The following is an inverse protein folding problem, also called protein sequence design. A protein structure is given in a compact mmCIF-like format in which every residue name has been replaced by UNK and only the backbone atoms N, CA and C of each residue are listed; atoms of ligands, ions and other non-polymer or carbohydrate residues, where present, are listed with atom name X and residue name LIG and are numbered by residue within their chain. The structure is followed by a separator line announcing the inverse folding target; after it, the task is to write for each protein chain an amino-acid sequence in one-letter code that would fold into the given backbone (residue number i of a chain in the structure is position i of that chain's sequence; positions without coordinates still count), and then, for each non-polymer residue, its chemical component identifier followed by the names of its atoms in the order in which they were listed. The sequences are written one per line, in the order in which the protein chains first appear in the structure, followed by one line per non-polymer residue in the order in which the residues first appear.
data_IF_184924921280
#
_entry.id   IF_184924921280
#
_cell.length_a   1.000
_cell.length_b   1.000
_cell.length_c   1.000
_cell.angle_alpha   90.00
_cell.angle_beta   90.00
_cell.angle_gamma   90.00
#
_symmetry.space_group_name_H-M   'P 1'
#
loop_
_entity.id
_entity.type
_entity.pdbx_description
1 polymer ?
#
# COMPACT_ATOMS: atom_id res chain seq x y z
N UNK A 1 -18.07 11.19 77.70
CA UNK A 1 -18.78 10.33 77.86
C UNK A 1 -19.18 9.34 76.96
N UNK A 2 -19.57 8.28 77.17
CA UNK A 2 -19.15 7.01 78.14
C UNK A 2 -20.24 7.37 79.21
N UNK A 3 -21.22 6.14 79.65
CA UNK A 3 -20.85 4.76 79.52
C UNK A 3 -22.16 3.95 78.86
N UNK A 4 -22.09 2.87 78.32
CA UNK A 4 -21.59 1.83 78.15
C UNK A 4 -22.42 0.67 76.42
N UNK A 5 -21.57 -0.14 75.82
CA UNK A 5 -20.87 -1.12 76.29
C UNK A 5 -21.07 -2.47 76.89
N UNK A 6 -21.81 -3.46 76.14
CA UNK A 6 -22.38 -4.93 76.83
C UNK A 6 -22.71 -5.32 75.47
N UNK A 7 -22.86 -6.58 74.52
CA UNK A 7 -22.01 -7.72 75.18
C UNK A 7 -21.38 -7.83 73.62
N UNK A 8 -19.84 -8.53 73.38
CA UNK A 8 -20.01 -9.22 72.24
C UNK A 8 -19.47 -10.70 72.56
N UNK A 9 -18.84 -11.41 71.57
CA UNK A 9 -19.01 -12.82 71.45
C UNK A 9 -20.26 -14.02 71.66
N UNK A 10 -20.94 -14.03 70.52
CA UNK A 10 -21.00 -15.57 70.31
C UNK A 10 -21.25 -15.83 68.81
N UNK A 11 -20.04 -16.15 68.80
CA UNK A 11 -19.48 -16.81 67.15
C UNK A 11 -19.62 -18.51 67.12
N UNK A 12 -19.28 -18.83 66.06
CA UNK A 12 -19.78 -20.20 65.12
C UNK A 12 -21.53 -20.21 65.65
N UNK A 13 -21.90 -21.17 64.74
CA UNK A 13 -21.89 -22.11 63.51
C UNK A 13 -22.66 -21.56 62.47
N UNK A 14 -21.49 -21.95 61.38
CA UNK A 14 -22.52 -21.91 60.10
C UNK A 14 -23.49 -23.00 59.85
N UNK A 15 -23.79 -22.74 58.14
CA UNK A 15 -23.40 -22.73 56.83
C UNK A 15 -24.71 -21.97 56.22
N UNK A 16 -24.03 -21.75 54.72
CA UNK A 16 -25.19 -21.50 53.47
C UNK A 16 -26.35 -22.09 53.37
N UNK A 17 -27.25 -21.67 53.36
CA UNK A 17 -28.29 -21.54 52.05
C UNK A 17 -28.60 -20.75 51.25
N UNK A 18 -28.64 -21.22 49.37
CA UNK A 18 -28.91 -20.64 48.45
C UNK A 18 -30.06 -20.37 48.70
N UNK A 19 -30.97 -19.26 48.45
CA UNK A 19 -31.92 -18.40 47.62
C UNK A 19 -32.61 -18.80 46.26
N UNK A 20 -31.75 -19.75 46.01
CA UNK A 20 -31.68 -20.41 44.18
C UNK A 20 -33.17 -20.72 44.47
N UNK A 21 -34.45 -20.04 44.20
CA UNK A 21 -35.54 -19.99 43.94
C UNK A 21 -35.98 -20.79 42.55
N UNK A 22 -35.47 -22.37 43.24
CA UNK A 22 -36.23 -23.60 42.03
C UNK A 22 -37.59 -23.38 42.07
N UNK A 23 -38.52 -23.19 41.20
CA UNK A 23 -40.05 -23.10 40.73
C UNK A 23 -39.72 -24.44 40.77
N UNK A 24 -40.10 -25.52 41.72
CA UNK A 24 -40.82 -26.87 42.07
C UNK A 24 -42.12 -26.81 41.27
N UNK A 25 -42.06 -26.77 39.84
CA UNK A 25 -42.92 -26.50 39.26
C UNK A 25 -43.47 -28.15 39.67
N UNK A 26 -44.92 -28.13 40.30
CA UNK A 26 -45.32 -29.66 40.27
C UNK A 26 -45.59 -30.64 39.30
N UNK A 27 -44.65 -31.88 39.47
CA UNK A 27 -44.63 -33.01 38.68
C UNK A 27 -45.94 -33.62 38.37
N UNK A 28 -46.46 -33.50 39.27
CA UNK A 28 -48.46 -33.87 38.94
C UNK A 28 -48.85 -32.47 37.53
N UNK A 29 -48.54 -31.63 38.01
CA UNK A 29 -49.11 -30.48 36.74
C UNK A 29 -48.48 -30.13 36.08
N UNK A 30 -47.36 -31.35 35.57
CA UNK A 30 -46.67 -31.87 34.07
C UNK A 30 -47.56 -32.80 33.48
N UNK A 31 -49.04 -32.34 33.13
CA UNK A 31 -50.00 -33.47 32.23
C UNK A 31 -49.58 -34.07 30.95
N UNK A 32 -49.80 -34.62 30.36
CA UNK A 32 -48.61 -35.56 28.99
C UNK A 32 -48.52 -34.56 28.18
N UNK A 33 -49.31 -33.68 27.63
CA UNK A 33 -49.53 -32.64 26.52
C UNK A 33 -48.17 -31.81 26.53
N UNK A 34 -47.48 -31.57 28.03
CA UNK A 34 -46.28 -31.15 27.94
C UNK A 34 -45.34 -31.36 27.00
N UNK A 35 -44.74 -33.21 27.21
CA UNK A 35 -44.09 -33.59 26.05
C UNK A 35 -44.27 -33.01 24.66
N UNK A 36 -45.77 -33.06 24.45
CA UNK A 36 -46.11 -33.04 23.03
C UNK A 36 -45.78 -31.66 23.08
N UNK A 37 -45.93 -30.80 23.85
CA UNK A 37 -45.23 -29.39 23.37
C UNK A 37 -43.59 -29.25 23.47
N UNK A 38 -42.68 -29.50 24.28
CA UNK A 38 -41.37 -29.68 24.58
C UNK A 38 -41.36 -30.44 23.67
N UNK A 39 -41.64 -31.21 22.62
CA UNK A 39 -41.27 -31.83 20.68
C UNK A 39 -41.77 -30.69 20.00
N UNK A 40 -43.06 -30.35 19.87
CA UNK A 40 -43.22 -29.40 19.46
C UNK A 40 -42.39 -28.06 18.95
N UNK A 41 -41.95 -27.54 20.13
CA UNK A 41 -40.95 -26.46 20.12
C UNK A 41 -39.50 -26.99 19.80
N UNK A 42 -39.19 -27.81 20.03
CA UNK A 42 -37.99 -28.74 19.39
C UNK A 42 -38.20 -28.76 18.39
N UNK A 43 -39.01 -29.38 17.50
CA UNK A 43 -39.25 -29.43 15.78
C UNK A 43 -39.18 -27.65 15.36
N UNK A 44 -40.01 -26.90 15.98
CA UNK A 44 -40.09 -25.38 15.57
C UNK A 44 -38.55 -25.20 15.57
N UNK A 45 -37.87 -24.89 16.92
CA UNK A 45 -36.61 -24.52 17.19
C UNK A 45 -35.80 -24.87 15.65
N UNK A 46 -35.78 -26.06 15.57
CA UNK A 46 -35.41 -27.27 15.01
C UNK A 46 -35.38 -26.84 12.90
N UNK A 47 -36.38 -26.23 12.61
CA UNK A 47 -36.91 -25.77 12.02
C UNK A 47 -36.53 -24.82 11.67
N UNK A 48 -36.73 -23.22 12.60
CA UNK A 48 -36.23 -22.13 12.73
C UNK A 48 -34.84 -21.87 12.16
N UNK A 49 -33.61 -22.79 12.80
CA UNK A 49 -32.15 -23.18 12.77
C UNK A 49 -32.18 -23.40 11.23
N UNK A 50 -32.83 -24.16 10.63
CA UNK A 50 -32.15 -24.95 9.46
C UNK A 50 -32.49 -23.55 8.12
N UNK A 51 -33.69 -23.07 8.66
CA UNK A 51 -33.81 -21.57 8.06
C UNK A 51 -33.25 -20.29 8.07
N UNK A 52 -32.13 -20.68 9.12
CA UNK A 52 -31.05 -19.74 9.56
C UNK A 52 -29.60 -20.00 9.24
N UNK A 53 -29.49 -21.64 8.98
CA UNK A 53 -28.55 -22.64 8.20
C UNK A 53 -28.41 -22.54 6.92
N UNK A 54 -29.88 -22.01 6.36
CA UNK A 54 -29.81 -21.79 4.55
C UNK A 54 -28.97 -20.17 4.44
N UNK A 55 -29.56 -19.60 5.22
CA UNK A 55 -28.81 -18.07 4.80
C UNK A 55 -27.28 -18.00 5.05
N UNK A 56 -26.83 -17.88 4.21
CA UNK A 56 -24.87 -18.26 4.31
C UNK A 56 -24.47 -17.10 5.07
N UNK A 57 -23.49 -17.96 5.79
CA UNK A 57 -22.84 -16.98 7.04
C UNK A 57 -22.01 -15.81 6.65
N UNK A 58 -21.61 -16.00 5.39
CA UNK A 58 -20.86 -14.56 4.32
C UNK A 58 -21.09 -14.53 3.06
N UNK A 59 -20.47 -13.57 2.48
CA UNK A 59 -20.73 -13.75 1.02
C UNK A 59 -19.43 -13.90 0.73
N UNK A 60 -18.72 -14.40 -0.41
CA UNK A 60 -17.63 -14.19 -1.35
C UNK A 60 -17.49 -13.13 -2.14
N UNK A 61 -16.70 -12.16 -2.24
CA UNK A 61 -16.33 -11.45 -3.19
C UNK A 61 -15.01 -11.10 -4.40
N UNK A 62 -14.96 -11.54 -4.80
CA UNK A 62 -13.80 -11.12 -6.02
C UNK A 62 -13.70 -9.84 -6.44
N UNK A 63 -12.81 -9.15 -7.05
CA UNK A 63 -12.46 -7.86 -7.26
C UNK A 63 -11.24 -7.92 -9.08
N UNK A 64 -11.45 -7.00 -9.42
CA UNK A 64 -10.43 -6.72 -11.18
C UNK A 64 -9.36 -7.02 -10.50
N UNK A 65 -8.75 -6.51 -9.35
CA UNK A 65 -7.35 -7.08 -9.22
C UNK A 65 -6.93 -8.16 -8.70
N UNK A 66 -7.92 -9.27 -8.53
CA UNK A 66 -7.58 -10.88 -8.13
C UNK A 66 -7.76 -10.75 -6.84
N UNK A 67 -8.19 -10.40 -6.01
CA UNK A 67 -8.35 -9.76 -4.39
C UNK A 67 -9.83 -10.96 -4.10
N UNK A 68 -9.46 -11.59 -3.98
CA UNK A 68 -10.46 -12.62 -3.14
C UNK A 68 -11.08 -12.76 -1.55
N UNK A 69 -12.23 -12.62 -0.97
CA UNK A 69 -12.53 -12.38 0.04
C UNK A 69 -14.24 -12.51 0.48
N UNK A 70 -13.54 -13.25 1.78
CA UNK A 70 -14.87 -13.69 2.34
C UNK A 70 -15.45 -11.98 3.02
N UNK A 71 -16.62 -11.86 3.58
CA UNK A 71 -17.32 -10.65 3.75
C UNK A 71 -18.08 -11.34 5.04
N UNK A 72 -18.26 -11.73 6.59
CA UNK A 72 -19.05 -12.12 6.75
C UNK A 72 -20.11 -11.01 7.69
N UNK A 73 -20.97 -11.80 7.98
CA UNK A 73 -22.44 -10.92 8.57
C UNK A 73 -22.12 -10.39 9.73
N UNK A 74 -21.17 -10.46 10.76
CA UNK A 74 -20.46 -9.53 11.85
C UNK A 74 -20.10 -8.60 11.19
N UNK A 75 -19.38 -8.31 10.07
CA UNK A 75 -18.26 -7.39 9.60
C UNK A 75 -17.35 -7.65 9.44
N UNK A 76 -16.85 -8.90 9.74
CA UNK A 76 -15.05 -9.36 9.88
C UNK A 76 -15.14 -9.74 8.33
N UNK A 77 -13.40 -9.24 7.43
CA UNK A 77 -13.31 -10.12 6.55
C UNK A 77 -12.14 -10.79 6.52
N UNK A 78 -12.14 -11.61 6.10
CA UNK A 78 -10.67 -12.67 5.78
C UNK A 78 -10.36 -12.48 4.32
N UNK A 79 -9.38 -12.20 4.11
CA UNK A 79 -8.95 -12.19 2.74
C UNK A 79 -7.67 -13.01 2.39
N UNK A 80 -8.45 -13.91 1.21
CA UNK A 80 -7.59 -14.89 0.34
C UNK A 80 -6.71 -14.44 -0.47
N UNK A 81 -4.76 -14.90 -0.51
CA UNK A 81 -4.30 -14.92 -1.53
C UNK A 81 -4.62 -16.20 -2.17
N UNK A 82 -4.52 -15.82 -3.69
CA UNK A 82 -4.63 -16.36 -4.52
C UNK A 82 -3.40 -16.31 -5.77
N UNK A 83 -2.92 -17.33 -6.67
CA UNK A 83 -2.02 -17.45 -8.02
C UNK A 83 -2.45 -16.01 -7.97
N UNK A 84 -3.25 -15.08 -8.95
CA UNK A 84 -3.43 -14.32 -9.91
C UNK A 84 -3.55 -13.03 -8.70
N UNK A 85 -3.31 -12.98 -7.67
CA UNK A 85 -3.30 -11.70 -6.81
C UNK A 85 -2.35 -10.83 -7.62
N UNK A 86 -2.76 -9.45 -7.31
CA UNK A 86 -2.08 -8.30 -7.82
C UNK A 86 -1.85 -7.19 -7.00
N UNK A 87 -1.18 -6.81 -6.12
CA UNK A 87 -0.55 -5.63 -4.83
C UNK A 87 -1.29 -4.17 -5.95
N UNK A 88 -1.90 -3.24 -5.06
CA UNK A 88 -2.24 -2.62 -5.39
C UNK A 88 -2.35 -1.34 -4.15
N UNK A 89 -2.05 -0.02 -4.56
CA UNK A 89 -2.32 1.14 -3.59
C UNK A 89 -3.69 1.03 -2.86
N UNK A 90 -3.58 0.80 -1.56
CA UNK A 90 -4.89 1.15 -0.59
C UNK A 90 -6.15 2.25 -1.26
N UNK A 91 -7.48 1.94 -1.10
CA UNK A 91 -8.46 3.11 -1.28
C UNK A 91 -9.14 3.44 -0.18
N UNK A 92 -9.15 4.43 -0.71
CA UNK A 92 -9.95 5.19 0.66
C UNK A 92 -11.32 4.39 1.61
N UNK A 93 -11.79 4.09 0.31
CA UNK A 93 -12.75 3.53 0.27
C UNK A 93 -13.19 2.03 0.50
N UNK A 94 -11.96 1.40 1.32
CA UNK A 94 -12.00 -0.11 1.34
C UNK A 94 -10.87 -0.67 2.73
N UNK A 95 -10.75 0.32 3.40
CA UNK A 95 -9.39 0.18 4.21
C UNK A 95 -9.74 -1.07 5.33
N UNK A 96 -11.05 -1.46 5.60
CA UNK A 96 -11.22 -2.72 6.43
C UNK A 96 -10.98 -4.00 5.53
N UNK A 97 -11.05 -4.08 4.23
CA UNK A 97 -10.58 -5.19 3.28
C UNK A 97 -8.85 -5.55 3.02
N UNK A 98 -8.53 -3.72 2.71
CA UNK A 98 -6.86 -3.66 2.66
C UNK A 98 -6.47 -3.95 4.37
N UNK A 99 -6.85 -4.10 5.56
CA UNK A 99 -5.85 -4.32 6.63
C UNK A 99 -6.22 -5.58 7.17
N UNK A 100 -7.30 -6.60 6.30
CA UNK A 100 -7.53 -7.99 6.92
C UNK A 100 -6.25 -8.40 5.11
N UNK A 101 -6.17 -7.59 3.92
CA UNK A 101 -5.19 -8.36 3.02
C UNK A 101 -3.40 -8.26 3.75
N UNK A 102 -3.36 -6.80 4.27
CA UNK A 102 -2.05 -6.86 4.73
C UNK A 102 -1.55 -8.07 6.11
N UNK A 103 -2.87 -8.21 6.70
CA UNK A 103 -2.40 -9.12 7.66
C UNK A 103 -3.00 -10.99 7.15
N UNK A 104 -3.12 -10.75 6.19
CA UNK A 104 -2.62 -12.54 5.53
C UNK A 104 -1.28 -12.21 4.39
N UNK A 105 -1.16 -11.25 3.93
CA UNK A 105 0.27 -11.64 3.59
C UNK A 105 0.90 -11.40 4.32
N UNK A 106 0.74 -10.57 5.33
CA UNK A 106 2.18 -11.21 7.14
C UNK A 106 1.86 -12.91 7.23
N UNK A 107 1.25 -13.46 7.06
CA UNK A 107 0.86 -14.82 7.04
C UNK A 107 1.17 -15.94 6.05
N UNK A 108 1.33 -15.49 4.86
CA UNK A 108 1.43 -16.10 3.90
C UNK A 108 2.97 -15.88 3.14
N UNK A 109 3.79 -14.92 4.11
CA UNK A 109 4.94 -14.72 3.85
C UNK A 109 5.85 -13.90 3.40
N UNK A 110 4.95 -12.56 2.83
CA UNK A 110 5.38 -11.61 2.22
C UNK A 110 5.21 -10.14 3.08
N UNK A 111 6.46 -9.98 4.08
CA UNK A 111 5.82 -8.97 5.09
C UNK A 111 6.25 -7.82 4.45
N UNK A 112 6.85 -7.28 3.17
CA UNK A 112 7.52 -6.20 2.73
C UNK A 112 6.25 -5.54 2.18
N UNK A 113 5.42 -6.11 1.45
CA UNK A 113 3.94 -5.99 0.80
C UNK A 113 3.21 -5.44 1.82
N UNK A 114 3.09 -6.63 2.97
CA UNK A 114 2.27 -5.85 4.04
C UNK A 114 2.45 -4.63 5.19
N UNK A 115 3.80 -4.32 4.79
CA UNK A 115 4.25 -3.11 5.48
C UNK A 115 4.06 -2.04 4.73
N UNK A 116 4.42 -2.20 3.45
CA UNK A 116 3.94 -1.21 2.17
C UNK A 116 2.61 -0.97 2.27
N UNK A 117 1.39 -2.08 2.37
CA UNK A 117 -0.06 -1.48 2.17
C UNK A 117 -0.60 -1.15 3.63
N UNK A 118 0.34 -1.31 4.96
CA UNK A 118 -0.43 -0.26 6.19
C UNK A 118 0.58 0.60 6.28
N UNK A 119 1.97 1.37 5.88
CA UNK A 119 1.97 2.26 5.43
C UNK A 119 1.13 3.36 4.80
N UNK A 120 0.76 2.53 3.49
CA UNK A 120 -0.40 3.27 2.81
C UNK A 120 -1.88 3.57 3.55
N UNK A 121 -2.70 2.42 3.97
CA UNK A 121 -3.61 2.94 5.02
C UNK A 121 -3.31 3.81 5.89
N UNK A 122 -2.28 3.93 6.68
CA UNK A 122 -1.73 4.90 7.34
C UNK A 122 -1.99 6.29 6.60
N UNK A 123 -1.67 6.46 5.45
CA UNK A 123 -1.65 7.87 4.90
C UNK A 123 -3.14 7.97 4.45
N UNK A 124 -3.97 6.82 4.06
CA UNK A 124 -5.89 7.19 3.95
C UNK A 124 -6.46 8.12 5.14
N UNK A 125 -5.91 6.83 6.43
CA UNK A 125 -6.89 7.51 7.51
C UNK A 125 -6.22 8.86 7.77
N UNK A 126 -5.19 9.28 7.24
CA UNK A 126 -4.46 10.75 7.20
C UNK A 126 -5.29 11.72 6.37
N UNK A 127 -5.25 11.25 5.11
CA UNK A 127 -6.04 12.02 4.16
C UNK A 127 -7.98 11.86 4.72
N UNK A 128 -8.52 10.99 5.09
CA UNK A 128 -10.15 10.62 5.48
C UNK A 128 -10.39 11.74 6.60
N UNK A 129 -9.42 11.47 7.36
CA UNK A 129 -9.68 12.27 9.32
C UNK A 129 -8.90 13.31 9.63
N UNK A 130 -7.54 13.37 9.15
CA UNK A 130 -6.83 14.42 8.98
C UNK A 130 -6.13 14.11 10.68
N UNK A 131 -6.64 14.77 11.54
CA UNK A 131 -5.36 14.75 13.00
C UNK A 131 -6.46 13.26 13.97
N UNK A 132 -7.75 13.52 13.78
CA UNK A 132 -8.79 12.51 14.56
C UNK A 132 -8.37 11.38 13.59
N UNK A 133 -7.95 10.05 14.40
CA UNK A 133 -7.70 8.69 14.11
C UNK A 133 -8.65 7.77 14.68
N UNK A 134 -9.06 6.97 14.00
CA UNK A 134 -10.60 5.79 14.23
C UNK A 134 -9.94 5.08 14.81
N UNK A 135 -10.21 3.73 15.53
CA UNK A 135 -9.91 3.18 16.14
C UNK A 135 -8.93 1.77 15.71
N UNK A 136 -9.80 1.86 14.36
CA UNK A 136 -9.38 0.81 13.11
C UNK A 136 -7.89 1.16 12.33
N UNK A 137 -7.64 2.58 13.09
CA UNK A 137 -6.28 3.58 12.64
C UNK A 137 -5.68 2.57 13.64
N UNK A 138 -5.51 2.85 14.59
CA UNK A 138 -4.77 1.95 15.95
C UNK A 138 -4.25 1.32 15.68
N UNK A 139 -4.99 0.05 15.34
CA UNK A 139 -4.92 -1.26 14.83
C UNK A 139 -4.35 -1.80 13.71
N UNK A 140 -4.17 -1.22 13.05
CA UNK A 140 -3.60 -0.87 11.66
C UNK A 140 -1.90 -0.67 11.87
N UNK A 141 -1.90 0.62 12.97
CA UNK A 141 -0.65 1.41 13.44
C UNK A 141 -0.18 0.36 13.95
N UNK A 142 -0.29 -0.56 14.99
CA UNK A 142 -0.60 -1.60 15.90
C UNK A 142 0.70 -2.81 15.13
N UNK A 143 -0.28 -3.53 13.97
CA UNK A 143 0.27 -4.73 13.09
C UNK A 143 1.12 -3.97 12.66
N UNK A 144 1.20 -2.44 11.81
CA UNK A 144 2.01 -2.10 11.24
C UNK A 144 3.75 -2.33 12.26
N UNK A 145 3.60 -1.51 13.38
CA UNK A 145 5.04 -1.45 14.39
C UNK A 145 5.04 -2.90 14.79
N UNK A 146 4.39 -3.93 14.93
CA UNK A 146 5.00 -5.39 14.99
C UNK A 146 5.67 -5.81 13.70
N UNK A 147 5.18 -5.65 12.90
CA UNK A 147 5.97 -6.37 11.84
C UNK A 147 7.23 -5.35 11.09
N UNK A 148 7.31 -3.97 12.06
CA UNK A 148 8.53 -3.63 11.38
C UNK A 148 9.65 -4.09 12.71
N UNK A 149 9.60 -4.42 13.96
CA UNK A 149 10.10 -4.76 14.77
C UNK A 149 10.67 -6.40 14.46
N UNK A 150 9.58 -6.63 13.80
CA UNK A 150 9.96 -8.45 13.24
C UNK A 150 11.12 -7.99 12.70
N UNK A 151 11.01 -7.27 11.13
CA UNK A 151 11.53 -7.08 10.31
C UNK A 151 12.87 -5.82 10.78
N UNK A 152 13.16 -5.90 11.66
CA UNK A 152 14.25 -4.87 12.63
C UNK A 152 15.83 -5.03 11.58
N UNK A 153 15.87 -6.62 11.18
CA UNK A 153 17.15 -7.43 11.08
C UNK A 153 17.39 -6.82 9.14
N UNK A 154 16.25 -6.65 9.32
CA UNK A 154 15.93 -6.20 7.69
C UNK A 154 15.61 -4.77 7.39
N UNK A 155 15.95 -3.65 8.40
CA UNK A 155 15.58 -2.34 8.27
C UNK A 155 15.59 -1.54 6.69
N UNK A 156 17.10 -1.91 6.56
CA UNK A 156 17.10 -1.34 5.12
C UNK A 156 16.38 -1.86 3.60
N UNK A 157 16.39 -3.14 3.74
CA UNK A 157 15.27 -3.64 2.82
C UNK A 157 13.66 -3.43 2.74
N UNK A 158 13.31 -2.78 4.46
CA UNK A 158 12.43 -2.59 4.46
C UNK A 158 12.01 -1.17 3.90
N UNK A 159 12.81 -0.39 4.04
CA UNK A 159 12.82 1.38 3.73
C UNK A 159 13.18 1.11 2.29
N UNK A 160 13.65 -0.09 1.81
CA UNK A 160 14.31 0.06 0.15
C UNK A 160 12.82 -0.15 -0.51
N UNK A 161 12.10 -0.92 -0.30
CA UNK A 161 10.97 -2.11 -0.39
C UNK A 161 9.82 -1.43 -0.15
N UNK A 162 9.51 -0.84 0.84
CA UNK A 162 8.26 -0.22 1.05
C UNK A 162 7.90 2.03 1.29
N UNK A 163 9.39 2.35 0.18
CA UNK A 163 9.23 3.81 0.08
C UNK A 163 9.26 3.85 -1.28
N UNK A 164 8.30 4.97 -1.81
CA UNK A 164 7.50 5.78 -1.77
C UNK A 164 6.01 5.07 -0.91
N UNK A 165 5.21 4.59 -0.29
CA UNK A 165 4.08 4.37 0.08
C UNK A 165 2.89 5.32 -0.54
N UNK A 166 1.14 4.70 -1.00
CA UNK A 166 0.72 5.70 -1.47
C UNK A 166 -0.69 5.30 -0.79
N UNK A 167 -1.39 6.34 -1.04
CA UNK A 167 -2.93 5.72 -1.25
C UNK A 167 -3.96 6.17 -2.30
N UNK A 168 -4.76 5.75 -2.38
CA UNK A 168 -5.83 6.47 -3.73
C UNK A 168 -7.37 6.56 -3.00
N UNK A 169 -7.92 8.04 -3.38
CA UNK A 169 -9.20 8.37 -2.97
C UNK A 169 -9.67 8.97 -4.40
N UNK A 170 -11.14 8.25 -5.05
CA UNK A 170 -11.37 8.83 -6.28
C UNK A 170 -10.50 8.78 -7.79
N UNK A 171 -10.62 9.58 -8.01
CA UNK A 171 -9.37 10.18 -9.27
C UNK A 171 -7.71 10.86 -8.78
N UNK A 172 -7.66 10.01 -7.15
CA UNK A 172 -6.44 10.67 -7.13
C UNK A 172 -5.38 10.02 -6.37
N UNK A 173 -4.42 9.98 -6.66
CA UNK A 173 -3.14 9.04 -5.78
C UNK A 173 -2.00 9.80 -5.39
N UNK A 174 -2.21 9.67 -4.10
CA UNK A 174 -1.25 10.31 -3.15
C UNK A 174 -0.11 9.73 -2.64
N UNK A 175 0.89 9.94 -3.03
CA UNK A 175 2.39 9.82 -2.92
C UNK A 175 2.87 10.17 -1.63
N UNK A 176 3.45 9.29 -0.49
CA UNK A 176 4.53 10.05 0.21
C UNK A 176 6.04 8.92 0.49
N UNK A 177 6.65 9.97 0.83
CA UNK A 177 8.25 9.10 2.01
C UNK A 177 8.41 10.50 3.02
N UNK A 178 8.30 9.49 4.09
CA UNK A 178 9.11 9.83 5.48
C UNK A 178 10.48 10.07 5.17
N UNK A 179 11.27 9.19 5.04
CA UNK A 179 12.74 8.81 4.38
C UNK A 179 13.11 10.68 3.91
N UNK A 180 12.62 10.50 2.89
CA UNK A 180 13.08 11.54 1.79
C UNK A 180 12.29 13.09 1.82
N UNK A 181 10.93 12.99 2.65
CA UNK A 181 10.45 14.14 2.57
C UNK A 181 9.57 14.79 2.00
N UNK A 182 8.78 14.06 0.98
CA UNK A 182 7.72 14.59 -0.18
C UNK A 182 6.43 13.86 0.12
N UNK A 183 5.42 14.58 -0.35
CA UNK A 183 4.35 14.49 -0.97
C UNK A 183 3.98 15.03 -1.91
N UNK A 184 3.28 13.95 -2.94
CA UNK A 184 2.80 13.98 -4.56
C UNK A 184 1.57 13.51 -4.74
N UNK A 185 0.44 13.83 -4.73
CA UNK A 185 -1.05 14.35 -5.53
C UNK A 185 -0.52 14.27 -7.03
N UNK A 186 -1.18 13.05 -7.70
CA UNK A 186 -1.18 12.82 -8.86
C UNK A 186 -2.94 12.22 -9.19
N UNK A 187 -2.83 11.60 -10.48
CA UNK A 187 -4.55 11.07 -11.36
C UNK A 187 -3.77 9.08 -10.56
N UNK A 188 -5.37 8.78 -10.55
CA UNK A 188 -5.62 7.11 -9.99
C UNK A 188 -4.91 6.24 -11.09
N UNK A 189 -4.93 6.68 -12.31
CA UNK A 189 -4.83 6.17 -13.40
C UNK A 189 -3.27 5.44 -13.89
N UNK A 190 -2.56 5.76 -12.65
CA UNK A 190 -1.05 5.46 -13.22
C UNK A 190 -0.96 3.98 -12.55
N UNK A 191 -0.65 3.04 -13.56
CA UNK A 191 0.06 1.90 -13.38
C UNK A 191 0.99 1.76 -12.24
N UNK A 192 1.30 1.10 -11.08
CA UNK A 192 3.01 0.98 -10.60
C UNK A 192 2.88 -0.70 -10.70
N UNK A 193 4.22 -0.74 -10.72
CA UNK A 193 5.32 -1.90 -10.09
C UNK A 193 5.82 -1.65 -8.61
N UNK A 194 5.13 -2.36 -8.36
CA UNK A 194 5.55 -2.51 -6.84
C UNK A 194 7.07 -3.12 -6.76
N UNK A 195 8.14 -2.39 -6.12
CA UNK A 195 9.58 -2.90 -6.05
C UNK A 195 9.82 -4.58 -5.36
N UNK A 196 10.69 -5.38 -5.88
CA UNK A 196 10.67 -6.68 -5.72
C UNK A 196 12.29 -6.98 -5.23
N UNK A 197 13.20 -7.35 -3.95
CA UNK A 197 14.03 -7.51 -3.75
C UNK A 197 15.71 -7.98 -4.68
N UNK A 198 14.63 -8.61 -5.91
CA UNK A 198 15.27 -9.19 -7.41
C UNK A 198 15.24 -7.88 -8.32
N UNK A 199 14.53 -6.93 -8.08
CA UNK A 199 14.99 -5.99 -9.08
C UNK A 199 15.87 -4.45 -9.01
N UNK A 200 16.46 -4.50 -9.74
CA UNK A 200 17.41 -3.57 -10.13
C UNK A 200 17.19 -1.90 -10.14
N UNK A 201 15.84 -1.73 -9.34
CA UNK A 201 15.92 -0.35 -9.05
C UNK A 201 15.98 0.49 -7.61
N UNK A 202 16.53 -0.55 -7.24
CA UNK A 202 17.34 0.45 -5.62
C UNK A 202 19.22 -0.48 -5.78
N UNK A 203 19.77 0.57 -4.64
CA UNK A 203 21.51 -0.04 -5.18
C UNK A 203 21.94 0.84 -3.88
N UNK A 204 22.66 0.35 -3.16
CA UNK A 204 23.81 0.74 -2.27
C UNK A 204 25.43 0.82 -2.63
N UNK A 205 25.62 2.09 -2.76
CA UNK A 205 27.23 2.44 -3.15
C UNK A 205 28.20 2.89 -1.90
N UNK A 206 29.05 3.11 -2.08
CA UNK A 206 30.06 3.74 -0.70
C UNK A 206 30.04 4.99 -0.77
N UNK A 207 28.93 5.89 -1.75
CA UNK A 207 29.13 6.96 -1.75
C UNK A 207 27.63 7.73 -1.40
N UNK A 208 26.64 6.43 -1.82
CA UNK A 208 24.88 6.91 -1.52
C UNK A 208 24.46 5.97 -2.07
N UNK A 209 23.47 5.85 -1.06
CA UNK A 209 21.54 4.95 -1.29
C UNK A 209 20.92 5.63 -2.54
N UNK A 210 20.54 4.64 -3.20
CA UNK A 210 19.82 5.40 -4.55
C UNK A 210 18.26 4.62 -4.73
N UNK A 211 17.09 5.00 -5.23
CA UNK A 211 16.16 4.32 -5.09
C UNK A 211 15.19 4.78 -6.60
N UNK A 212 14.86 4.27 -7.37
CA UNK A 212 14.35 4.51 -8.42
C UNK A 212 12.92 4.00 -8.21
N UNK A 213 11.68 4.32 -8.41
CA UNK A 213 10.13 3.96 -8.55
C UNK A 213 9.50 4.43 -10.04
N UNK A 214 8.58 3.59 -10.68
CA UNK A 214 8.43 4.03 -12.08
C UNK A 214 6.82 4.07 -11.56
N UNK A 215 5.63 4.93 -12.37
CA UNK A 215 4.66 4.74 -12.96
C UNK A 215 4.48 4.99 -14.35
N UNK A 216 3.34 4.56 -14.66
CA UNK A 216 2.91 4.53 -16.59
C UNK A 216 1.68 4.33 -16.58
N UNK A 217 1.37 5.00 -17.64
CA UNK A 217 -0.01 4.90 -18.36
C UNK A 217 0.56 4.02 -19.94
N UNK A 218 -0.05 3.04 -20.17
CA UNK A 218 -0.39 2.09 -21.28
C UNK A 218 -1.10 3.27 -22.16
N UNK A 219 -0.67 3.80 -23.68
CA UNK A 219 -1.44 4.16 -24.58
C UNK A 219 -2.33 3.58 -25.09
N UNK A 220 -3.58 4.05 -25.69
CA UNK A 220 -4.53 3.23 -26.82
C UNK A 220 -4.41 2.65 -28.04
N UNK A 221 -2.61 3.24 -28.03
CA UNK A 221 -2.12 2.46 -29.45
C UNK A 221 -1.19 1.24 -29.15
N UNK A 222 -0.97 1.09 -28.13
CA UNK A 222 -0.18 -0.23 -27.94
C UNK A 222 -1.21 -1.43 -27.47
N UNK A 223 -1.38 -2.45 -28.33
CA UNK A 223 -1.78 -4.20 -27.71
C UNK A 223 -1.44 -4.65 -26.94
N UNK A 224 -0.20 -4.89 -26.77
CA UNK A 224 0.64 -5.09 -25.71
C UNK A 224 0.83 -5.08 -24.72
N UNK A 225 -0.35 -4.77 -23.80
CA UNK A 225 0.05 -4.30 -22.04
C UNK A 225 0.83 -5.40 -21.41
N UNK A 226 0.96 -7.00 -21.89
CA UNK A 226 1.36 -8.36 -21.31
C UNK A 226 2.78 -8.24 -21.62
N UNK A 227 3.37 -8.03 -22.71
CA UNK A 227 4.92 -7.77 -22.56
C UNK A 227 5.65 -7.06 -22.03
N UNK A 228 5.44 -5.72 -21.95
CA UNK A 228 6.10 -5.15 -20.60
C UNK A 228 6.42 -5.51 -19.46
N UNK A 229 5.07 -6.14 -18.81
CA UNK A 229 4.67 -6.52 -17.29
C UNK A 229 5.63 -7.61 -17.28
N UNK A 230 5.81 -8.80 -18.04
CA UNK A 230 6.60 -9.37 -18.25
C UNK A 230 7.95 -9.08 -18.21
N UNK A 231 8.81 -8.44 -19.11
CA UNK A 231 9.53 -7.97 -19.38
C UNK A 231 10.33 -7.34 -18.33
N UNK A 232 9.66 -6.45 -17.49
CA UNK A 232 10.02 -6.02 -16.22
C UNK A 232 9.95 -6.62 -15.08
N UNK A 233 9.37 -8.06 -15.38
CA UNK A 233 9.52 -8.63 -13.97
C UNK A 233 10.64 -9.50 -14.24
N UNK A 234 11.31 -10.00 -15.38
CA UNK A 234 12.21 -10.32 -15.72
C UNK A 234 13.56 -10.30 -14.97
N UNK A 235 13.70 -9.03 -15.03
CA UNK A 235 15.23 -8.81 -14.10
C UNK A 235 16.15 -8.46 -14.92
N UNK A 236 16.14 -9.22 -16.23
CA UNK A 236 17.62 -9.63 -16.85
C UNK A 236 18.03 -8.09 -17.91
N UNK A 237 16.90 -7.08 -17.53
CA UNK A 237 17.42 -5.82 -18.40
C UNK A 237 17.86 -4.88 -17.46
N UNK A 238 19.03 -4.35 -17.66
CA UNK A 238 19.45 -3.37 -17.39
C UNK A 238 18.58 -1.99 -17.38
N UNK A 239 18.42 -0.66 -16.30
CA UNK A 239 18.00 0.19 -16.70
C UNK A 239 17.52 1.06 -17.42
N UNK A 240 18.40 0.55 -18.52
CA UNK A 240 18.65 1.59 -20.05
C UNK A 240 17.71 0.90 -21.24
N UNK A 241 16.82 -0.34 -20.62
CA UNK A 241 16.04 -0.74 -21.72
C UNK A 241 14.26 -0.20 -21.58
N UNK A 242 14.39 1.11 -21.90
CA UNK A 242 13.27 1.95 -22.17
C UNK A 242 12.61 1.49 -23.66
N UNK A 243 11.24 0.89 -23.40
CA UNK A 243 10.39 0.52 -23.90
C UNK A 243 9.03 1.09 -23.67
N UNK A 244 8.99 2.03 -24.31
CA UNK A 244 7.74 3.00 -24.16
C UNK A 244 7.10 3.43 -25.33
N UNK A 245 6.29 3.13 -26.08
CA UNK A 245 4.97 3.81 -26.44
C UNK A 245 4.30 4.60 -25.58
N UNK A 246 4.21 4.30 -24.50
CA UNK A 246 3.80 4.84 -22.88
C UNK A 246 4.62 6.22 -22.33
N UNK A 247 3.20 6.41 -21.55
CA UNK A 247 3.65 8.08 -20.68
C UNK A 247 4.38 7.11 -18.83
N UNK A 248 5.41 7.64 -19.04
CA UNK A 248 6.58 6.83 -17.63
C UNK A 248 6.45 8.26 -16.50
N UNK A 249 6.14 8.35 -15.36
CA UNK A 249 6.38 9.10 -14.95
C UNK A 249 7.80 7.74 -13.36
N UNK A 250 8.49 9.08 -12.86
CA UNK A 250 9.67 8.34 -12.45
C UNK A 250 9.69 9.23 -11.15
N UNK A 251 9.98 8.53 -10.13
CA UNK A 251 10.52 9.23 -8.19
C UNK A 251 11.79 8.50 -8.38
N UNK A 252 12.88 9.76 -8.39
CA UNK A 252 14.34 8.96 -8.20
C UNK A 252 14.78 9.37 -6.76
N UNK A 253 15.18 8.68 -5.72
CA UNK A 253 15.62 9.39 -4.65
C UNK A 253 17.19 8.53 -4.27
N UNK A 254 17.61 9.76 -3.64
CA UNK A 254 19.39 9.35 -3.21
C UNK A 254 19.85 9.70 -1.86
N UNK A 255 20.34 9.01 -1.08
CA UNK A 255 21.22 9.78 0.46
C UNK A 255 22.51 9.38 -0.20
N UNK A 256 23.16 10.79 0.49
CA UNK A 256 24.83 10.69 0.21
C UNK A 256 25.07 10.99 1.90
N UNK A 257 25.79 9.84 2.34
CA UNK A 257 26.26 10.09 3.59
C UNK A 257 27.63 10.68 3.73
N UNK A 258 28.15 10.58 2.60
CA UNK A 258 30.08 11.27 2.49
C UNK A 258 29.39 12.79 1.84
N UNK A 259 30.61 13.57 2.69
CA UNK A 259 30.19 14.83 2.33
C UNK A 259 29.66 15.37 0.71
N UNK A 260 28.74 16.29 0.08
CA UNK A 260 27.93 15.57 -0.88
C UNK A 260 28.95 16.15 -2.40
N UNK A 261 29.65 15.21 -3.09
CA UNK A 261 30.03 15.99 -4.54
C UNK A 261 29.11 16.19 -5.13
N UNK A 262 27.73 16.14 -5.19
CA UNK A 262 26.94 16.56 -5.75
C UNK A 262 26.15 17.94 -5.03
N UNK A 263 26.52 19.07 -5.76
CA UNK A 263 25.53 20.42 -5.27
C UNK A 263 24.06 20.58 -6.84
N UNK A 264 23.55 21.31 -5.88
CA UNK A 264 21.88 21.30 -6.84
C UNK A 264 22.48 21.93 -8.95
N UNK A 265 23.40 22.28 -8.43
CA UNK A 265 23.79 22.31 -10.45
C UNK A 265 24.34 21.07 -11.05
N UNK A 266 24.89 19.86 -10.29
CA UNK A 266 25.12 19.18 -11.15
C UNK A 266 24.62 17.32 -10.67
N UNK A 267 23.86 17.56 -9.55
CA UNK A 267 22.98 16.55 -8.99
C UNK A 267 22.62 15.94 -10.33
N UNK A 268 21.95 16.48 -11.74
CA UNK A 268 21.56 15.18 -12.65
C UNK A 268 22.43 14.35 -13.15
N UNK A 269 23.47 14.64 -13.03
CA UNK A 269 24.81 13.73 -13.24
C UNK A 269 24.73 12.20 -12.73
N UNK A 270 24.25 11.95 -11.40
CA UNK A 270 24.10 10.94 -10.82
C UNK A 270 22.88 10.19 -11.63
N UNK A 271 21.95 11.06 -11.65
CA UNK A 271 20.63 9.94 -12.17
C UNK A 271 20.56 9.56 -13.65
N UNK A 272 22.15 10.20 -15.09
CA UNK A 272 21.97 10.29 -16.24
C UNK A 272 23.10 8.86 -15.92
N UNK A 273 23.97 9.01 -14.50
CA UNK A 273 24.80 7.78 -14.49
C UNK A 273 23.92 6.49 -13.89
N UNK A 274 22.95 5.96 -13.38
CA UNK A 274 21.95 5.50 -13.45
C UNK A 274 20.99 5.10 -13.74
N UNK A 275 21.07 6.16 -15.01
CA UNK A 275 20.50 5.98 -16.36
C UNK A 275 21.12 4.72 -17.50
N UNK A 276 22.34 4.93 -17.26
CA UNK A 276 23.75 4.38 -17.75
C UNK A 276 23.82 5.63 -19.32
N UNK A 277 23.17 6.67 -19.19
CA UNK A 277 23.32 7.79 -19.63
C UNK A 277 25.13 8.54 -19.93
N UNK A 278 25.40 7.65 -20.39
CA UNK A 278 27.38 8.23 -20.71
C UNK A 278 27.42 9.20 -22.06
N UNK A 279 28.54 9.74 -22.20
CA UNK A 279 29.23 9.96 -23.70
C UNK A 279 29.19 9.64 -24.64
N UNK A 280 28.79 8.30 -25.30
CA UNK A 280 29.16 7.68 -26.00
C UNK A 280 27.36 7.82 -26.35
N UNK A 281 26.38 7.07 -25.33
CA UNK A 281 24.90 6.85 -25.62
C UNK A 281 24.22 8.24 -25.77
N UNK A 282 24.50 9.28 -25.88
CA UNK A 282 24.59 10.37 -25.82
C UNK A 282 24.44 10.92 -27.19
N UNK A 283 25.47 10.40 -27.84
CA UNK A 283 25.75 10.81 -28.86
C UNK A 283 24.79 9.72 -29.98
N UNK A 284 24.39 8.19 -29.52
CA UNK A 284 24.00 7.29 -30.13
C UNK A 284 22.23 7.55 -30.11
N UNK A 285 22.05 8.38 -29.31
CA UNK A 285 20.35 8.50 -29.32
C UNK A 285 20.47 9.64 -29.22
N UNK A 286 20.84 10.72 -29.94
CA UNK A 286 20.93 12.41 -29.90
C UNK A 286 20.72 13.46 -28.83
N UNK A 287 21.07 12.54 -27.82
CA UNK A 287 20.40 13.33 -26.20
C UNK A 287 21.03 14.82 -26.30
N UNK A 288 19.22 15.67 -26.11
CA UNK A 288 19.81 17.09 -25.69
C UNK A 288 19.17 17.33 -24.50
N UNK A 289 19.45 18.34 -23.60
CA UNK A 289 19.05 18.56 -22.60
C UNK A 289 19.18 19.77 -22.34
N UNK A 290 18.21 20.66 -22.12
CA UNK A 290 17.70 22.07 -22.02
C UNK A 290 17.49 22.51 -20.92
N UNK A 291 17.90 23.73 -19.85
CA UNK A 291 17.33 23.96 -18.61
C UNK A 291 16.40 24.76 -18.53
N UNK A 292 14.81 25.23 -18.37
CA UNK A 292 13.74 25.48 -18.55
C UNK A 292 13.67 25.82 -16.79
N UNK A 293 13.14 27.06 -16.91
CA UNK A 293 13.93 27.83 -15.25
C UNK A 293 14.10 26.93 -13.96
N UNK A 294 13.29 26.06 -13.78
CA UNK A 294 13.70 25.16 -12.12
C UNK A 294 13.53 23.92 -12.84
N UNK A 295 13.55 23.93 -13.73
CA UNK A 295 13.29 22.33 -14.70
C UNK A 295 14.30 22.13 -15.51
N UNK A 296 14.49 20.46 -16.31
CA UNK A 296 15.00 20.22 -17.54
C UNK A 296 13.93 19.63 -18.26
N UNK A 297 14.45 20.09 -19.69
CA UNK A 297 13.64 19.11 -21.02
C UNK A 297 14.74 18.75 -21.89
N UNK A 298 14.65 17.16 -22.04
CA UNK A 298 15.65 16.33 -22.02
C UNK A 298 15.05 15.80 -23.46
N UNK A 299 15.77 15.68 -24.44
CA UNK A 299 15.37 15.06 -25.73
C UNK A 299 16.16 13.82 -26.28
N UNK A 300 15.82 12.66 -26.72
CA UNK A 300 16.62 11.92 -27.62
C UNK A 300 15.44 11.23 -28.67
N UNK A 301 16.29 10.32 -29.47
CA UNK A 301 15.60 9.18 -30.40
C UNK A 301 15.40 8.06 -29.27
N UNK A 302 14.92 7.29 -29.15
CA UNK A 302 14.90 5.82 -28.74
C UNK A 302 14.69 5.09 -29.82
N UNK A 303 15.24 3.97 -29.82
CA UNK A 303 15.49 2.81 -30.98
C UNK A 303 15.33 1.40 -30.61
N UNK A 304 13.94 0.80 -30.95
CA UNK A 304 13.61 -0.39 -30.14
C UNK A 304 14.49 -1.51 -31.04
N UNK A 305 14.31 -2.73 -30.83
CA UNK A 305 15.25 -3.77 -31.58
C UNK A 305 14.69 -4.03 -32.76
N UNK A 306 13.02 -3.84 -33.09
CA UNK A 306 13.01 -3.67 -34.69
C UNK A 306 13.07 -2.86 -35.05
N UNK A 307 14.43 -1.73 -35.10
CA UNK A 307 15.38 -0.46 -35.45
C UNK A 307 14.15 0.35 -35.63
N UNK A 308 12.48 0.70 -35.25
CA UNK A 308 11.96 1.87 -34.93
C UNK A 308 12.21 3.40 -34.41
N UNK A 309 12.28 4.22 -34.56
CA UNK A 309 12.95 5.40 -34.13
C UNK A 309 11.65 5.76 -33.31
N UNK A 310 11.77 6.56 -32.35
CA UNK A 310 10.82 7.24 -31.56
C UNK A 310 11.24 8.68 -31.12
N UNK A 311 11.06 9.51 -31.11
CA UNK A 311 11.43 10.92 -30.33
C UNK A 311 10.84 10.82 -29.42
N UNK A 312 11.35 10.72 -27.90
CA UNK A 312 11.52 10.79 -27.04
C UNK A 312 11.48 12.24 -26.29
N UNK A 313 10.89 12.92 -25.21
CA UNK A 313 10.50 13.74 -24.51
C UNK A 313 10.84 13.74 -22.89
N UNK A 314 11.69 13.84 -22.01
CA UNK A 314 11.32 14.00 -20.54
C UNK A 314 11.46 15.24 -20.06
N UNK A 315 10.54 15.60 -19.08
CA UNK A 315 10.41 16.63 -18.41
C UNK A 315 10.99 16.38 -17.04
N UNK A 316 11.96 17.25 -16.51
CA UNK A 316 12.90 16.92 -15.31
C UNK A 316 13.01 18.00 -14.63
N UNK A 317 12.78 17.51 -12.97
CA UNK A 317 13.09 18.82 -11.86
C UNK A 317 14.50 17.72 -10.87
N UNK A 318 14.94 18.78 -10.66
CA UNK A 318 16.04 17.64 -9.05
C UNK A 318 16.14 19.24 -8.11
N UNK A 319 15.67 18.54 -7.15
CA UNK A 319 16.22 18.79 -5.68
C UNK A 319 17.45 18.30 -5.03
N UNK A 320 17.75 18.98 -4.40
CA UNK A 320 19.30 18.12 -3.35
C UNK A 320 19.47 19.27 -2.30
N UNK A 321 18.95 18.83 -0.95
CA UNK A 321 18.92 19.68 0.11
C UNK A 321 19.36 18.13 1.53
N UNK A 322 20.23 19.18 1.76
CA UNK A 322 21.53 18.36 2.43
C UNK A 322 22.26 17.19 2.28
N UNK A 323 21.59 15.68 2.97
CA UNK A 323 22.44 14.61 2.35
C UNK A 323 21.50 14.03 1.25
N UNK A 324 19.81 14.61 0.88
CA UNK A 324 18.92 14.09 0.76
C UNK A 324 18.69 14.58 -1.19
N UNK A 325 18.39 14.04 -1.54
CA UNK A 325 18.36 14.23 -3.41
C UNK A 325 16.85 13.37 -4.28
N UNK A 326 16.20 13.93 -4.72
CA UNK A 326 15.06 13.52 -5.24
C UNK A 326 15.18 14.40 -6.56
N UNK A 327 14.53 13.21 -7.84
CA UNK A 327 14.44 13.41 -8.99
C UNK A 327 12.71 13.79 -9.17
N UNK A 328 11.87 14.12 -10.20
CA UNK A 328 11.33 13.66 -10.51
C UNK A 328 11.26 13.89 -12.14
N UNK A 329 10.79 13.04 -12.44
CA UNK A 329 10.69 13.17 -14.21
C UNK A 329 9.38 12.64 -14.38
N UNK A 330 8.50 12.86 -15.80
CA UNK A 330 7.65 12.50 -16.63
C UNK A 330 8.24 12.17 -17.89
N UNK A 331 7.98 11.04 -19.04
CA UNK A 331 8.67 10.88 -20.02
C UNK A 331 8.10 10.09 -21.02
N UNK A 332 7.68 10.44 -22.46
CA UNK A 332 6.94 9.65 -23.15
C UNK A 332 7.31 10.07 -24.35
N UNK A 333 6.43 9.82 -25.75
CA UNK A 333 7.21 10.34 -27.35
C UNK A 333 6.49 11.93 -27.55
N UNK A 334 7.17 12.37 -28.21
CA UNK A 334 7.37 13.92 -28.54
C UNK A 334 5.71 13.90 -29.07
N UNK A 335 5.49 13.28 -29.86
CA UNK A 335 4.15 13.19 -30.68
C UNK A 335 2.88 13.38 -29.28
N UNK A 336 3.25 13.34 -28.04
CA UNK A 336 2.09 13.68 -27.00
C UNK A 336 2.67 14.34 -25.74
N UNK A 337 3.71 15.55 -26.51
CA UNK A 337 4.18 16.37 -25.63
C UNK A 337 3.46 17.41 -24.68
N UNK A 338 2.15 18.07 -25.51
CA UNK A 338 1.44 18.93 -24.58
C UNK A 338 0.57 17.56 -23.26
N UNK A 339 -0.24 16.51 -24.03
CA UNK A 339 -0.68 15.71 -22.59
C UNK A 339 1.00 15.12 -21.52
N UNK A 340 1.79 15.56 -21.58
CA UNK A 340 2.86 15.39 -20.58
C UNK A 340 3.53 16.93 -20.11
N UNK A 341 3.10 17.54 -20.94
CA UNK A 341 3.16 19.34 -20.13
C UNK A 341 1.98 19.38 -19.35
N UNK A 342 0.82 19.07 -19.62
CA UNK A 342 -0.33 19.12 -18.71
C UNK A 342 -0.51 17.95 -16.72
N UNK A 343 0.33 17.17 -17.36
CA UNK A 343 0.39 16.17 -16.52
C UNK A 343 1.80 16.62 -15.23
N UNK A 344 2.78 17.01 -16.25
CA UNK A 344 4.13 17.84 -15.65
C UNK A 344 3.26 18.96 -14.93
N UNK A 345 2.59 19.86 -15.29
CA UNK A 345 1.99 20.69 -14.78
C UNK A 345 1.20 20.44 -13.08
N UNK A 346 0.33 19.69 -13.72
CA UNK A 346 -0.27 19.15 -12.73
C UNK A 346 0.44 18.50 -11.20
N UNK A 347 1.27 17.72 -11.53
CA UNK A 347 2.35 17.33 -10.39
C UNK A 347 3.29 18.66 -9.84
N UNK A 348 3.91 19.12 -10.47
CA UNK A 348 4.70 20.12 -10.00
C UNK A 348 3.82 21.62 -8.88
N UNK A 349 2.55 21.53 -9.51
CA UNK A 349 1.21 22.05 -8.67
C UNK A 349 1.15 21.31 -7.28
N UNK A 350 1.44 20.13 -7.25
CA UNK A 350 0.84 19.44 -6.35
C UNK A 350 2.08 18.57 -5.67
N UNK A 351 3.55 19.08 -5.93
CA UNK A 351 4.75 18.33 -5.54
C UNK A 351 4.97 19.28 -3.80
N UNK A 352 5.00 18.40 -2.83
CA UNK A 352 6.37 19.26 -2.08
C UNK A 352 6.71 18.25 -1.24
N UNK A 353 7.93 19.50 -1.00
CA UNK A 353 9.56 18.86 -0.54
C UNK A 353 9.44 19.49 0.72
N UNK A 354 10.53 18.99 1.81
CA UNK A 354 10.85 19.56 3.03
C UNK A 354 12.45 19.31 2.89
#
# INVERSE_FOLDING_TARGET
MCVFFFIFVLFVVSPFHDFARAQTTDPLLRGSWFADQEEKEAILHNKVNRFFLTVPHFTWKTDLHGRNYRFYKDGRVEFLIDRDYTEVFPDVSELDVHTSEADSLAKHGEPFSAIRLLKGIGLCYRMRFGKSLPGSATVAAQTLNRLIRHMAHKSKETEDLTDPFGCSEKDILKLESVSFRFSLETVKDWKHLFPEPSAPESGNEEDHVWKLRRFYKTLPDETDSDEWERVYRSGSEKLLRFRPDRIVFSVGMSYHPVAAVYSSKNYFQLWDLKRGINQRTMREIDFRRKKEEDSYVSRFVLVHPEGRKVPMVVLEKYFLRDNRGLLFSISGPEKRIEELKNLWSHLNRKLIVE
#
